data_IF_315220829228
#
_entry.id   IF_315220829228
#
_cell.length_a   1.000
_cell.length_b   1.000
_cell.length_c   1.000
_cell.angle_alpha   90.00
_cell.angle_beta   90.00
_cell.angle_gamma   90.00
#
_symmetry.space_group_name_H-M   'P 1'
#
loop_
_entity.id
_entity.type
_entity.pdbx_description
1 polymer ?
#
# COMPACT_ATOMS: atom_id res chain seq x y z
N UNK A 1 61.33 140.26 -9.77
CA UNK A 1 61.20 138.68 -10.21
C UNK A 1 60.56 138.16 -11.73
N UNK A 2 60.97 137.50 -12.55
CA UNK A 2 60.89 137.93 -14.12
C UNK A 2 59.84 137.05 -14.43
N UNK A 3 58.32 137.03 -15.10
CA UNK A 3 57.20 136.50 -15.44
C UNK A 3 57.27 135.56 -15.92
N UNK A 4 58.74 134.81 -16.84
CA UNK A 4 58.78 133.99 -16.63
C UNK A 4 59.16 132.43 -16.39
N UNK A 5 60.17 133.22 -15.29
CA UNK A 5 60.38 131.85 -14.11
C UNK A 5 58.90 131.67 -13.24
N UNK A 6 58.00 132.51 -12.93
CA UNK A 6 56.66 132.52 -12.49
C UNK A 6 55.76 131.48 -13.94
N UNK A 7 55.91 131.26 -15.03
CA UNK A 7 55.19 130.85 -15.47
C UNK A 7 55.76 129.10 -15.28
N UNK A 8 56.98 129.12 -15.73
CA UNK A 8 57.82 127.78 -15.72
C UNK A 8 57.64 127.07 -14.52
N UNK A 9 57.22 127.71 -13.64
CA UNK A 9 56.84 127.14 -11.91
C UNK A 9 55.37 126.98 -12.01
N UNK A 10 54.29 127.30 -12.46
CA UNK A 10 53.18 126.67 -12.77
C UNK A 10 53.22 125.84 -13.49
N UNK A 11 53.84 126.13 -14.87
CA UNK A 11 53.88 124.53 -15.93
C UNK A 11 54.13 123.66 -15.38
N UNK A 12 55.68 122.85 -14.66
CA UNK A 12 55.77 122.63 -13.49
C UNK A 12 54.71 121.83 -12.63
N UNK A 13 53.88 122.61 -11.87
CA UNK A 13 53.37 122.28 -10.97
C UNK A 13 51.59 121.77 -11.56
N UNK A 14 51.42 122.25 -12.64
CA UNK A 14 50.37 121.67 -13.96
C UNK A 14 50.78 120.31 -14.54
N UNK A 15 52.00 119.95 -14.30
CA UNK A 15 52.39 118.65 -14.80
C UNK A 15 52.45 117.65 -13.87
N UNK A 16 52.98 118.33 -12.59
CA UNK A 16 53.13 117.27 -11.23
C UNK A 16 51.10 117.27 -11.44
N UNK A 17 50.32 117.83 -11.03
CA UNK A 17 48.88 118.03 -10.85
C UNK A 17 48.56 116.59 -11.77
N UNK A 18 48.69 117.12 -13.53
CA UNK A 18 48.77 116.23 -14.27
C UNK A 18 49.44 114.52 -14.58
N UNK A 19 50.40 114.73 -13.12
CA UNK A 19 51.35 113.35 -13.06
C UNK A 19 50.55 112.41 -12.54
N UNK A 20 49.96 113.11 -11.13
CA UNK A 20 49.20 112.49 -10.27
C UNK A 20 47.36 112.03 -10.04
N UNK A 21 47.16 113.47 -11.36
CA UNK A 21 45.75 112.80 -12.03
C UNK A 21 45.68 111.26 -12.94
N UNK A 22 46.64 111.27 -13.60
CA UNK A 22 47.06 109.83 -14.28
C UNK A 22 47.10 108.93 -13.92
N UNK A 23 47.98 109.16 -12.63
CA UNK A 23 48.48 107.94 -11.30
C UNK A 23 46.87 107.29 -10.99
N UNK A 24 46.16 108.36 -10.36
CA UNK A 24 45.54 108.12 -10.14
C UNK A 24 44.12 107.59 -10.75
N UNK A 25 44.27 108.33 -12.25
CA UNK A 25 43.13 107.46 -13.21
C UNK A 25 43.30 106.12 -13.34
N UNK A 26 44.82 105.95 -13.37
CA UNK A 26 44.98 104.46 -13.65
C UNK A 26 45.11 103.84 -12.55
N UNK A 27 44.84 103.92 -11.57
CA UNK A 27 44.71 103.28 -10.24
C UNK A 27 43.40 102.64 -10.16
N UNK A 28 42.48 103.79 -10.62
CA UNK A 28 40.60 103.64 -10.83
C UNK A 28 40.63 102.27 -12.03
N UNK A 29 41.24 102.59 -12.89
CA UNK A 29 40.85 101.86 -14.11
C UNK A 29 41.16 100.00 -13.63
N UNK A 30 42.59 100.03 -12.90
CA UNK A 30 42.79 99.01 -12.25
C UNK A 30 41.66 98.34 -11.63
N UNK A 31 41.47 98.99 -10.36
CA UNK A 31 40.24 98.17 -9.79
C UNK A 31 38.60 98.36 -10.40
N UNK A 32 39.04 99.02 -11.45
CA UNK A 32 37.24 98.79 -12.48
C UNK A 32 37.72 97.41 -13.24
N UNK A 33 39.17 97.26 -13.80
CA UNK A 33 39.57 96.00 -14.51
C UNK A 33 38.80 94.84 -13.31
N UNK A 34 39.25 94.71 -12.19
CA UNK A 34 39.15 93.70 -11.30
C UNK A 34 38.02 93.62 -10.98
N UNK A 35 36.76 94.48 -10.59
CA UNK A 35 35.89 94.57 -10.01
C UNK A 35 34.87 93.63 -11.14
N UNK A 36 35.43 94.48 -12.38
CA UNK A 36 34.76 93.63 -13.44
C UNK A 36 35.13 92.06 -13.80
N UNK A 37 36.16 91.45 -13.37
CA UNK A 37 36.69 90.03 -13.53
C UNK A 37 35.66 89.68 -12.19
N UNK A 38 36.30 89.88 -11.00
CA UNK A 38 34.91 89.97 -9.79
C UNK A 38 33.93 89.53 -10.52
N UNK A 39 33.10 90.24 -10.87
CA UNK A 39 31.84 90.94 -12.02
C UNK A 39 31.35 89.06 -12.39
N UNK A 40 32.42 88.89 -13.56
CA UNK A 40 32.14 87.66 -14.68
C UNK A 40 32.68 86.61 -13.80
N UNK A 41 33.92 86.43 -12.73
CA UNK A 41 34.23 85.16 -11.91
C UNK A 41 32.62 84.87 -10.75
N UNK A 42 31.85 86.20 -10.17
CA UNK A 42 30.68 85.78 -9.46
C UNK A 42 29.63 85.02 -10.21
N UNK A 43 29.46 85.81 -11.70
CA UNK A 43 28.26 85.81 -13.06
C UNK A 43 28.52 83.78 -13.08
N UNK A 44 30.16 83.54 -13.13
CA UNK A 44 30.20 81.96 -13.76
C UNK A 44 30.47 81.23 -12.58
N UNK A 45 29.93 81.65 -11.17
CA UNK A 45 29.86 80.93 -9.94
C UNK A 45 28.94 80.71 -9.20
N UNK A 46 28.29 81.75 -9.65
CA UNK A 46 26.67 82.21 -9.74
C UNK A 46 25.84 80.57 -9.88
N UNK A 47 25.94 79.47 -9.63
CA UNK A 47 24.48 78.84 -9.71
C UNK A 47 23.39 79.69 -10.11
N UNK A 48 22.34 79.86 -11.15
CA UNK A 48 21.43 80.13 -11.47
C UNK A 48 20.05 79.83 -10.63
N UNK A 49 20.46 80.75 -9.18
CA UNK A 49 19.75 81.03 -8.34
C UNK A 49 18.67 82.39 -8.83
N UNK A 50 18.38 82.39 -9.74
CA UNK A 50 17.86 83.89 -10.08
C UNK A 50 16.90 84.27 -11.36
N UNK A 51 16.78 82.81 -12.08
CA UNK A 51 16.13 82.82 -13.28
C UNK A 51 15.06 81.47 -13.33
N UNK A 52 14.26 81.42 -12.02
CA UNK A 52 13.19 80.92 -11.81
C UNK A 52 12.23 79.95 -12.68
N UNK A 53 12.29 79.60 -14.38
CA UNK A 53 11.52 79.07 -14.85
C UNK A 53 11.97 77.93 -15.78
N UNK A 54 13.17 77.56 -16.05
CA UNK A 54 13.47 76.82 -17.04
C UNK A 54 14.28 75.40 -16.60
N UNK A 55 15.16 75.65 -15.21
CA UNK A 55 15.66 74.83 -14.97
C UNK A 55 15.43 74.14 -13.72
N UNK A 56 14.36 74.78 -12.90
CA UNK A 56 13.65 73.97 -11.56
C UNK A 56 12.95 72.83 -12.81
N UNK A 57 12.04 73.46 -13.49
CA UNK A 57 11.20 73.09 -14.29
C UNK A 57 11.57 71.90 -14.78
N UNK A 58 13.01 71.49 -15.05
CA UNK A 58 13.29 70.55 -15.72
C UNK A 58 13.90 68.85 -14.59
N UNK A 59 14.45 69.63 -13.58
CA UNK A 59 14.65 68.50 -12.59
C UNK A 59 13.17 68.48 -11.67
N UNK A 60 12.21 69.14 -11.72
CA UNK A 60 10.54 68.84 -10.76
C UNK A 60 10.00 67.86 -12.63
N UNK A 61 10.34 67.99 -13.34
CA UNK A 61 9.74 66.97 -14.40
C UNK A 61 10.45 65.89 -14.03
N UNK A 62 11.84 65.37 -14.17
CA UNK A 62 12.16 64.14 -14.00
C UNK A 62 12.04 63.59 -12.78
N UNK A 63 12.15 64.39 -11.60
CA UNK A 63 11.36 63.97 -10.39
C UNK A 63 10.27 63.16 -10.59
N UNK A 64 8.85 64.03 -11.21
CA UNK A 64 7.78 63.59 -11.82
C UNK A 64 7.66 62.23 -11.98
N UNK A 65 8.62 62.53 -13.29
CA UNK A 65 8.65 61.40 -14.08
C UNK A 65 9.51 59.57 -13.07
N UNK A 66 10.39 60.63 -12.43
CA UNK A 66 10.45 59.48 -11.51
C UNK A 66 9.47 58.23 -10.71
N UNK A 67 9.13 59.60 -10.28
CA UNK A 67 7.75 58.93 -9.55
C UNK A 67 6.52 58.48 -9.64
N UNK A 68 6.67 58.20 -11.09
CA UNK A 68 5.75 57.97 -12.29
C UNK A 68 6.09 56.59 -12.40
N UNK A 69 7.02 56.38 -12.98
CA UNK A 69 7.88 55.31 -12.75
C UNK A 69 8.09 54.11 -11.50
N UNK A 70 7.75 54.90 -10.18
CA UNK A 70 8.14 54.20 -9.22
C UNK A 70 6.37 53.19 -8.77
N UNK A 71 5.21 54.22 -9.02
CA UNK A 71 4.21 54.02 -9.22
C UNK A 71 3.66 53.04 -9.93
N UNK A 72 4.74 53.24 -11.30
CA UNK A 72 4.18 52.22 -12.42
C UNK A 72 4.86 50.86 -12.25
N UNK A 73 6.19 50.95 -11.19
CA UNK A 73 6.82 49.47 -10.96
C UNK A 73 6.11 48.97 -9.80
N UNK A 74 5.61 49.77 -8.73
CA UNK A 74 4.82 49.30 -7.95
C UNK A 74 3.54 48.65 -8.44
N UNK A 75 2.44 49.70 -9.10
CA UNK A 75 1.25 48.90 -9.60
C UNK A 75 2.32 47.21 -10.36
N UNK A 76 3.06 47.44 -10.96
CA UNK A 76 3.73 46.02 -11.55
C UNK A 76 3.59 44.98 -10.51
N UNK A 77 4.38 45.36 -9.73
CA UNK A 77 4.57 44.61 -8.44
C UNK A 77 3.45 43.73 -7.68
N UNK A 78 2.28 44.74 -7.92
CA UNK A 78 1.03 44.35 -6.87
C UNK A 78 0.68 43.28 -8.11
N UNK A 79 0.37 43.77 -9.15
CA UNK A 79 0.27 42.93 -9.89
C UNK A 79 0.83 41.32 -10.13
N UNK A 80 1.95 41.57 -10.15
CA UNK A 80 2.60 39.94 -10.19
C UNK A 80 2.58 39.34 -8.85
N UNK A 81 2.45 39.69 -7.25
CA UNK A 81 2.45 39.15 -6.17
C UNK A 81 0.78 39.06 -6.24
N UNK A 82 -0.49 39.41 -7.02
CA UNK A 82 -1.26 38.77 -6.69
C UNK A 82 -1.17 37.71 -7.80
N UNK A 83 -0.97 37.79 -9.25
CA UNK A 83 -0.73 36.41 -9.73
C UNK A 83 0.12 35.47 -9.07
N UNK A 84 1.19 36.03 -8.34
CA UNK A 84 1.70 34.90 -7.42
C UNK A 84 0.86 34.01 -6.34
N UNK A 85 0.45 34.51 -5.84
CA UNK A 85 -0.69 34.23 -5.03
C UNK A 85 -2.05 33.27 -5.30
N UNK A 86 -2.43 33.69 -6.30
CA UNK A 86 -3.49 33.12 -7.49
C UNK A 86 -2.98 31.83 -7.72
N UNK A 87 -1.58 31.61 -8.18
CA UNK A 87 -0.98 30.85 -8.56
C UNK A 87 -0.76 29.45 -7.49
N UNK A 88 -0.01 29.95 -6.31
CA UNK A 88 -0.25 29.08 -5.14
C UNK A 88 -1.18 28.27 -4.79
N UNK A 89 -2.29 28.96 -4.60
CA UNK A 89 -3.60 28.79 -4.39
C UNK A 89 -4.41 28.00 -5.38
N UNK A 90 -3.68 28.28 -6.77
CA UNK A 90 -4.38 26.52 -8.07
C UNK A 90 -3.32 25.45 -7.33
N UNK A 91 -1.72 26.46 -6.92
CA UNK A 91 -1.16 24.97 -6.97
C UNK A 91 -1.66 24.24 -5.85
N UNK A 92 -1.77 24.66 -4.72
CA UNK A 92 -2.76 24.11 -3.13
C UNK A 92 -3.61 22.78 -3.91
N UNK A 93 -4.77 23.76 -4.39
CA UNK A 93 -6.58 23.19 -4.67
C UNK A 93 -5.68 21.89 -5.76
N UNK A 94 -4.81 21.59 -6.85
CA UNK A 94 -4.37 20.70 -7.32
C UNK A 94 -3.46 19.65 -6.50
N UNK A 95 -3.04 19.87 -5.80
CA UNK A 95 -2.28 19.60 -5.02
C UNK A 95 -3.46 18.54 -4.00
N UNK A 96 -4.10 19.32 -3.55
CA UNK A 96 -5.34 18.40 -2.57
C UNK A 96 -6.15 17.29 -3.61
N UNK A 97 -6.69 17.94 -5.23
CA UNK A 97 -7.19 16.91 -5.65
C UNK A 97 -5.95 15.78 -6.10
N UNK A 98 -4.84 15.78 -6.18
CA UNK A 98 -3.90 14.71 -6.40
C UNK A 98 -3.97 13.62 -5.15
N UNK A 99 -3.87 14.31 -3.96
CA UNK A 99 -4.00 13.73 -2.84
C UNK A 99 -4.90 12.97 -2.69
N UNK A 100 -6.22 13.31 -2.72
CA UNK A 100 -7.87 12.78 -2.91
C UNK A 100 -7.80 11.90 -4.20
N UNK A 101 -7.31 11.74 -5.07
CA UNK A 101 -7.23 10.88 -6.08
C UNK A 101 -6.53 9.73 -5.82
N UNK A 102 -5.15 9.93 -5.16
CA UNK A 102 -4.37 9.27 -4.50
C UNK A 102 -4.98 8.34 -3.76
N UNK A 103 -5.58 8.36 -3.06
CA UNK A 103 -6.00 8.12 -1.59
C UNK A 103 -7.77 7.24 -2.23
N UNK A 104 -8.50 7.34 -3.30
CA UNK A 104 -9.25 7.08 -3.90
C UNK A 104 -7.93 5.73 -4.59
N UNK A 105 -7.46 5.93 -5.03
CA UNK A 105 -6.70 4.83 -5.72
C UNK A 105 -6.39 3.82 -5.29
N UNK A 106 -5.71 4.20 -3.70
CA UNK A 106 -5.54 3.16 -3.23
C UNK A 106 -6.52 2.03 -2.69
N UNK A 107 -7.62 2.52 -2.23
CA UNK A 107 -9.43 1.96 -2.41
C UNK A 107 -9.52 0.93 -3.83
N UNK A 108 -9.45 1.33 -4.74
CA UNK A 108 -9.85 0.30 -5.16
C UNK A 108 -9.35 -1.05 -5.61
N UNK A 109 -7.80 -1.47 -5.48
CA UNK A 109 -7.41 -2.87 -5.50
C UNK A 109 -8.15 -3.44 -4.20
N UNK A 110 -8.60 -3.10 -3.11
CA UNK A 110 -9.72 -3.61 -2.03
C UNK A 110 -10.35 -4.13 -2.51
N UNK A 111 -11.20 -3.04 -3.00
CA UNK A 111 -12.57 -3.41 -3.80
C UNK A 111 -12.43 -4.52 -5.40
N UNK A 112 -11.67 -4.10 -5.51
CA UNK A 112 -11.80 -5.26 -6.44
C UNK A 112 -11.34 -6.36 -6.11
N UNK A 113 -10.39 -6.79 -5.32
CA UNK A 113 -10.17 -7.88 -4.73
C UNK A 113 -11.27 -8.84 -3.86
N UNK A 114 -12.50 -7.68 -2.97
CA UNK A 114 -13.78 -7.76 -2.47
C UNK A 114 -14.46 -8.18 -3.50
N UNK A 115 -14.42 -7.91 -4.99
CA UNK A 115 -15.43 -8.43 -5.49
C UNK A 115 -14.90 -9.73 -6.56
N UNK A 116 -13.84 -9.79 -6.90
CA UNK A 116 -13.21 -10.95 -7.35
C UNK A 116 -13.40 -12.57 -6.22
N UNK A 117 -13.05 -12.27 -4.90
CA UNK A 117 -13.45 -12.82 -3.70
C UNK A 117 -14.87 -13.04 -4.14
N UNK A 118 -16.26 -12.53 -4.08
CA UNK A 118 -17.39 -12.64 -3.90
C UNK A 118 -17.72 -13.65 -5.81
N UNK A 119 -17.29 -13.32 -6.66
CA UNK A 119 -17.29 -13.80 -8.12
C UNK A 119 -16.45 -15.61 -7.74
N UNK A 120 -16.07 -15.77 -7.07
CA UNK A 120 -14.94 -16.89 -6.89
C UNK A 120 -16.07 -17.71 -6.06
N UNK A 121 -16.97 -17.08 -4.73
CA UNK A 121 -17.78 -17.90 -4.18
C UNK A 121 -18.76 -18.26 -5.23
N UNK A 122 -19.70 -17.46 -5.84
CA UNK A 122 -20.74 -17.50 -6.58
C UNK A 122 -20.03 -18.51 -7.70
N UNK A 123 -18.75 -18.23 -8.39
CA UNK A 123 -18.86 -19.78 -9.09
C UNK A 123 -18.60 -21.23 -8.61
N UNK A 124 -17.69 -21.43 -6.80
CA UNK A 124 -17.85 -22.14 -6.16
C UNK A 124 -19.52 -22.78 -5.89
N UNK A 125 -20.37 -22.02 -5.67
CA UNK A 125 -21.90 -22.33 -5.26
C UNK A 125 -22.49 -22.55 -6.99
N UNK A 126 -22.37 -22.48 -7.69
CA UNK A 126 -23.12 -22.47 -8.92
C UNK A 126 -22.50 -23.53 -9.00
N UNK A 127 -20.99 -24.54 -9.26
CA UNK A 127 -20.57 -25.64 -9.55
C UNK A 127 -21.24 -26.34 -8.16
N UNK A 128 -20.83 -26.39 -7.22
CA UNK A 128 -22.13 -27.07 -6.06
C UNK A 128 -23.73 -27.26 -6.47
N UNK A 129 -24.31 -26.58 -6.99
CA UNK A 129 -25.27 -26.46 -7.78
C UNK A 129 -25.61 -27.25 -8.76
N UNK A 130 -24.90 -27.16 -9.77
CA UNK A 130 -24.96 -28.20 -11.05
C UNK A 130 -24.30 -29.66 -10.68
N UNK A 131 -23.83 -29.98 -9.91
CA UNK A 131 -23.66 -31.03 -9.50
C UNK A 131 -24.60 -31.38 -8.64
N UNK A 132 -25.10 -30.60 -7.41
CA UNK A 132 -26.41 -31.36 -6.83
C UNK A 132 -27.89 -31.30 -8.04
N UNK A 133 -27.75 -31.07 -9.02
CA UNK A 133 -28.76 -30.50 -10.20
C UNK A 133 -28.68 -32.29 -10.98
N UNK A 134 -27.35 -32.43 -11.16
CA UNK A 134 -26.86 -33.60 -12.08
C UNK A 134 -26.82 -35.19 -11.55
N UNK A 135 -27.10 -34.74 -10.34
CA UNK A 135 -27.20 -35.47 -9.08
C UNK A 135 -29.09 -36.45 -8.69
N UNK A 136 -29.46 -35.16 -9.04
CA UNK A 136 -30.86 -35.47 -9.15
C UNK A 136 -31.85 -35.63 -10.40
N UNK A 137 -31.00 -35.18 -10.93
CA UNK A 137 -31.38 -35.96 -12.96
C UNK A 137 -30.86 -37.59 -12.42
N UNK A 138 -29.95 -38.18 -12.53
CA UNK A 138 -29.70 -39.53 -12.22
C UNK A 138 -30.46 -40.18 -11.37
N UNK A 139 -30.71 -39.44 -10.05
CA UNK A 139 -31.96 -40.11 -9.26
C UNK A 139 -33.25 -40.10 -10.02
N UNK A 140 -33.60 -39.24 -10.70
CA UNK A 140 -34.87 -39.31 -11.82
C UNK A 140 -34.82 -40.10 -12.88
N UNK A 141 -33.72 -40.06 -13.29
CA UNK A 141 -33.50 -41.15 -14.59
C UNK A 141 -33.79 -43.04 -13.86
N UNK A 142 -33.01 -42.95 -12.87
CA UNK A 142 -32.88 -43.99 -11.78
C UNK A 142 -34.35 -44.32 -11.58
N UNK A 143 -35.46 -43.18 -10.75
CA UNK A 143 -36.79 -43.89 -10.27
C UNK A 143 -37.16 -44.17 -11.86
N UNK A 144 -37.10 -43.67 -12.74
CA UNK A 144 -38.35 -43.28 -14.37
C UNK A 144 -37.74 -45.04 -14.01
N UNK A 145 -36.16 -45.27 -14.63
CA UNK A 145 -35.67 -46.43 -15.16
C UNK A 145 -36.72 -47.97 -14.35
N UNK A 146 -36.87 -47.96 -12.79
CA UNK A 146 -37.39 -48.67 -11.65
C UNK A 146 -38.84 -48.89 -12.10
N UNK A 147 -39.32 -47.44 -12.66
CA UNK A 147 -40.95 -47.49 -12.58
C UNK A 147 -41.24 -48.22 -13.80
N UNK A 148 -40.50 -48.28 -15.05
CA UNK A 148 -41.01 -48.84 -16.13
C UNK A 148 -40.34 -50.18 -15.93
N UNK A 149 -39.51 -50.98 -15.46
CA UNK A 149 -39.11 -52.12 -15.05
C UNK A 149 -40.06 -52.82 -14.24
N UNK A 150 -40.57 -52.60 -13.33
CA UNK A 150 -41.73 -52.52 -12.75
C UNK A 150 -43.46 -52.39 -13.49
N UNK A 151 -43.70 -51.86 -14.33
CA UNK A 151 -44.60 -51.65 -14.72
C UNK A 151 -44.69 -52.84 -16.13
N UNK A 152 -43.25 -52.67 -16.63
CA UNK A 152 -43.48 -54.25 -17.66
C UNK A 152 -43.40 -55.57 -16.84
N UNK A 153 -43.10 -55.61 -15.39
CA UNK A 153 -43.26 -57.07 -14.76
C UNK A 153 -44.79 -57.00 -14.46
N UNK A 154 -45.42 -56.20 -13.84
CA UNK A 154 -46.76 -56.19 -13.70
C UNK A 154 -47.60 -56.18 -14.82
N UNK A 155 -46.98 -55.68 -16.02
CA UNK A 155 -48.24 -56.01 -17.70
C UNK A 155 -47.62 -57.94 -17.63
N UNK A 156 -46.37 -58.04 -17.45
CA UNK A 156 -45.92 -59.76 -17.92
C UNK A 156 -47.02 -60.40 -16.99
N UNK A 157 -46.86 -60.36 -15.79
CA UNK A 157 -47.68 -60.90 -15.00
C UNK A 157 -49.43 -61.05 -14.96
N UNK A 158 -49.72 -59.63 -15.43
CA UNK A 158 -51.42 -59.46 -15.88
C UNK A 158 -51.52 -60.66 -17.25
N UNK A 159 -50.95 -60.58 -18.13
CA UNK A 159 -50.49 -61.64 -19.19
C UNK A 159 -50.58 -62.67 -19.32
N UNK A 160 -49.94 -63.28 -18.48
CA UNK A 160 -49.79 -64.93 -17.83
C UNK A 160 -50.70 -65.04 -17.02
N UNK A 161 -51.58 -63.99 -15.72
CA UNK A 161 -52.78 -65.02 -15.25
C UNK A 161 -53.82 -64.56 -16.16
N UNK A 162 -53.98 -63.89 -17.25
CA UNK A 162 -55.02 -64.04 -18.12
C UNK A 162 -55.17 -65.22 -19.24
N UNK A 163 -53.35 -65.58 -19.64
CA UNK A 163 -53.27 -66.70 -20.14
C UNK A 163 -53.83 -68.39 -18.98
N UNK A 164 -53.45 -67.88 -17.95
CA UNK A 164 -53.92 -69.14 -16.56
C UNK A 164 -55.65 -69.22 -16.85
N UNK A 165 -56.09 -67.65 -16.89
CA UNK A 165 -57.43 -67.50 -16.96
C UNK A 165 -58.19 -68.30 -17.96
N UNK A 166 -57.85 -67.79 -19.06
CA UNK A 166 -58.11 -68.64 -20.50
C UNK A 166 -57.89 -69.44 -19.95
N UNK A 167 -56.88 -70.62 -20.27
CA UNK A 167 -56.65 -72.12 -19.70
C UNK A 167 -57.72 -72.45 -19.17
N UNK A 168 -58.03 -72.32 -17.90
CA UNK A 168 -59.03 -72.90 -16.63
C UNK A 168 -60.24 -72.71 -17.39
N UNK A 169 -60.83 -71.89 -18.61
CA UNK A 169 -62.17 -71.23 -18.43
C UNK A 169 -62.12 -72.47 -19.76
N UNK A 170 -61.48 -73.01 -20.52
CA UNK A 170 -60.81 -73.63 -21.91
C UNK A 170 -61.43 -74.98 -21.22
N UNK A 171 -60.54 -75.63 -19.90
CA UNK A 171 -61.04 -76.98 -19.41
C UNK A 171 -62.20 -76.91 -18.93
N UNK A 172 -62.97 -75.87 -18.22
CA UNK A 172 -63.67 -75.83 -17.80
C UNK A 172 -65.05 -76.03 -18.68
N UNK A 173 -65.01 -75.26 -20.17
CA UNK A 173 -66.05 -75.28 -21.08
C UNK A 173 -65.96 -76.67 -22.01
N UNK A 174 -64.75 -76.98 -22.46
CA UNK A 174 -64.49 -78.90 -22.67
C UNK A 174 -65.03 -79.70 -21.67
N UNK A 175 -64.88 -79.86 -20.10
CA UNK A 175 -65.86 -80.60 -18.90
C UNK A 175 -67.16 -80.29 -19.32
N UNK A 176 -67.97 -78.93 -19.46
CA UNK A 176 -69.04 -79.04 -19.76
C UNK A 176 -69.64 -79.71 -20.99
N UNK A 177 -68.92 -80.25 -21.99
CA UNK A 177 -69.10 -80.03 -22.88
C UNK A 177 -69.35 -81.79 -23.32
N UNK A 178 -68.57 -82.43 -22.66
CA UNK A 178 -68.18 -83.85 -22.21
C UNK A 178 -69.50 -84.24 -21.07
N UNK A 179 -69.36 -83.29 -20.03
CA UNK A 179 -71.31 -83.59 -19.51
C UNK A 179 -72.23 -83.18 -20.04
N UNK A 180 -72.24 -82.81 -21.12
CA UNK A 180 -73.72 -82.38 -22.00
C UNK A 180 -73.73 -83.50 -22.80
N UNK A 181 -72.48 -84.35 -23.34
CA UNK A 181 -71.93 -85.29 -24.33
C UNK A 181 -72.61 -86.61 -23.51
N UNK A 182 -72.46 -86.50 -22.17
CA UNK A 182 -72.53 -87.89 -21.09
C UNK A 182 -74.02 -88.02 -20.41
N UNK A 183 -74.78 -86.88 -20.43
CA UNK A 183 -76.26 -86.51 -20.24
C UNK A 183 -76.63 -86.71 -21.68
N UNK A 184 -76.57 -86.50 -23.15
CA UNK A 184 -76.57 -87.09 -24.45
C UNK A 184 -76.90 -88.36 -24.12
N UNK A 185 -75.83 -89.70 -23.42
CA UNK A 185 -75.56 -90.58 -23.70
C UNK A 185 -76.33 -91.28 -22.78
N UNK A 186 -76.52 -90.91 -21.55
CA UNK A 186 -77.18 -91.36 -20.52
C UNK A 186 -78.64 -92.08 -20.69
N UNK A 187 -79.29 -91.09 -21.56
CA UNK A 187 -80.48 -91.47 -21.97
C UNK A 187 -80.60 -92.84 -22.66
N UNK A 188 -79.75 -93.19 -23.27
CA UNK A 188 -79.90 -94.93 -23.72
C UNK A 188 -79.00 -95.36 -22.93
N UNK A 189 -79.57 -96.14 -22.11
CA UNK A 189 -78.99 -97.86 -22.00
C UNK A 189 -78.69 -98.22 -20.47
N UNK A 190 -79.32 -99.15 -20.31
CA UNK A 190 -79.17 -99.67 -18.92
C UNK A 190 -78.47 -101.32 -18.48
N UNK A 191 -78.33 -101.72 -17.63
CA UNK A 191 -77.74 -102.95 -16.97
C UNK A 191 -76.39 -103.48 -17.80
N UNK A 192 -75.27 -104.30 -17.16
CA UNK A 192 -75.43 -104.93 -15.50
C UNK A 192 -74.37 -106.18 -15.63
N UNK A 193 -73.83 -106.06 -14.39
CA UNK A 193 -72.31 -106.44 -13.86
C UNK A 193 -71.56 -107.84 -14.41
N UNK A 194 -69.97 -108.03 -14.83
CA UNK A 194 -69.38 -108.99 -14.77
C UNK A 194 -68.96 -109.62 -14.00
N UNK A 195 -69.23 -111.02 -13.71
CA UNK A 195 -68.74 -112.03 -12.36
C UNK A 195 -67.68 -112.86 -12.98
N UNK A 196 -66.18 -112.37 -12.55
CA UNK A 196 -65.62 -113.72 -11.97
C UNK A 196 -64.46 -114.70 -13.71
N UNK A 197 -63.40 -115.00 -12.92
CA UNK A 197 -62.76 -116.16 -13.71
C UNK A 197 -61.22 -115.30 -14.38
N UNK A 198 -60.25 -115.84 -13.93
CA UNK A 198 -59.33 -116.81 -14.05
C UNK A 198 -58.16 -116.62 -12.53
N UNK A 199 -57.94 -116.87 -11.68
CA UNK A 199 -56.85 -117.96 -10.99
C UNK A 199 -55.11 -117.76 -11.66
N UNK A 200 -55.32 -117.48 -11.56
CA UNK A 200 -53.38 -117.50 -11.98
C UNK A 200 -52.64 -118.54 -10.61
N UNK A 201 -52.70 -119.70 -11.46
CA UNK A 201 -51.50 -120.40 -10.74
C UNK A 201 -50.00 -120.36 -10.19
N UNK A 202 -49.85 -120.96 -9.22
CA UNK A 202 -48.56 -120.99 -7.92
C UNK A 202 -47.78 -121.61 -9.42
N UNK A 203 -47.00 -121.17 -9.99
CA UNK A 203 -45.85 -122.12 -10.47
C UNK A 203 -44.30 -121.70 -9.06
N UNK A 204 -44.19 -122.93 -7.93
CA UNK A 204 -43.09 -122.49 -7.38
C UNK A 204 -41.97 -123.46 -8.13
N UNK A 205 -41.33 -122.44 -8.55
CA UNK A 205 -39.85 -122.89 -9.14
C UNK A 205 -39.14 -122.77 -8.31
N UNK A 206 -38.22 -123.81 -7.78
CA UNK A 206 -37.45 -124.62 -7.00
C UNK A 206 -36.34 -123.70 -7.03
N UNK A 207 -36.48 -122.44 -6.16
CA UNK A 207 -35.12 -121.89 -6.00
C UNK A 207 -34.00 -122.63 -4.84
N UNK A 208 -32.69 -122.29 -5.23
CA UNK A 208 -31.79 -122.87 -4.09
C UNK A 208 -31.47 -121.95 -2.92
N UNK A 209 -31.53 -122.98 -1.59
CA UNK A 209 -31.47 -122.35 -0.82
C UNK A 209 -30.89 -121.05 -0.12
N UNK A 210 -29.33 -120.91 -0.92
CA UNK A 210 -28.81 -119.80 -0.88
C UNK A 210 -29.18 -118.13 -1.70
N UNK A 211 -30.39 -118.70 -2.61
CA UNK A 211 -30.50 -117.75 -3.39
C UNK A 211 -32.08 -116.85 -2.68
N UNK A 212 -32.90 -117.70 -1.90
CA UNK A 212 -33.46 -117.48 -0.99
C UNK A 212 -33.53 -116.42 0.03
N UNK A 213 -32.37 -116.77 0.70
CA UNK A 213 -31.63 -115.80 1.88
C UNK A 213 -31.20 -114.41 1.32
N UNK A 214 -30.70 -114.46 0.05
CA UNK A 214 -30.30 -113.41 -0.92
C UNK A 214 -31.38 -111.92 -1.07
N UNK A 215 -32.60 -112.85 -1.21
CA UNK A 215 -34.02 -112.43 -1.71
C UNK A 215 -34.33 -111.74 -0.25
N UNK A 216 -34.27 -112.69 0.87
CA UNK A 216 -34.77 -112.18 2.22
C UNK A 216 -33.57 -110.91 2.72
N UNK A 217 -32.42 -110.90 2.15
CA UNK A 217 -31.86 -110.10 3.05
C UNK A 217 -31.55 -108.30 2.13
N UNK A 218 -31.98 -108.91 0.92
CA UNK A 218 -31.95 -107.90 -0.21
C UNK A 218 -33.83 -107.06 0.39
N UNK A 219 -34.86 -107.64 0.42
CA UNK A 219 -35.85 -107.53 0.75
C UNK A 219 -35.82 -106.52 2.20
N UNK A 220 -35.20 -107.23 3.14
CA UNK A 220 -34.93 -106.53 4.76
C UNK A 220 -34.14 -104.94 4.32
N UNK A 221 -32.92 -105.07 3.49
CA UNK A 221 -32.78 -104.00 3.30
C UNK A 221 -33.37 -102.55 2.58
N UNK A 222 -34.11 -103.32 2.11
CA UNK A 222 -35.27 -102.69 1.40
C UNK A 222 -36.09 -102.00 1.93
N UNK A 223 -36.58 -102.53 2.69
CA UNK A 223 -37.56 -101.82 3.68
C UNK A 223 -37.45 -100.64 5.10
N UNK A 224 -35.90 -101.03 5.22
CA UNK A 224 -34.90 -100.40 5.97
C UNK A 224 -35.09 -98.67 5.07
N UNK A 225 -34.56 -99.04 3.97
CA UNK A 225 -34.51 -97.70 3.13
C UNK A 225 -35.57 -97.01 3.21
N UNK A 226 -37.00 -97.71 2.79
CA UNK A 226 -37.99 -97.18 2.43
C UNK A 226 -38.76 -96.65 3.68
N UNK A 227 -38.72 -96.80 4.96
CA UNK A 227 -38.67 -96.78 6.44
C UNK A 227 -38.06 -95.31 6.88
N UNK A 228 -36.63 -95.49 6.77
CA UNK A 228 -35.63 -94.60 6.37
C UNK A 228 -35.87 -93.08 5.55
N UNK A 229 -36.36 -93.50 4.55
CA UNK A 229 -36.76 -92.10 3.33
C UNK A 229 -38.31 -92.13 3.26
N UNK A 230 -39.11 -92.63 4.13
CA UNK A 230 -40.63 -92.50 4.24
C UNK A 230 -41.12 -92.56 3.22
N UNK A 231 -40.46 -93.36 2.20
CA UNK A 231 -41.04 -93.55 0.76
C UNK A 231 -42.13 -94.43 1.10
N UNK A 232 -43.40 -94.33 -0.04
CA UNK A 232 -44.60 -95.39 -0.19
C UNK A 232 -44.50 -96.26 -1.32
N UNK A 233 -43.32 -96.04 -2.42
CA UNK A 233 -42.78 -96.81 -3.70
C UNK A 233 -41.81 -96.49 -4.23
N UNK A 234 -41.38 -97.72 -4.62
CA UNK A 234 -39.24 -97.67 -4.90
C UNK A 234 -39.78 -96.44 -6.36
N UNK A 235 -40.55 -95.83 -6.98
CA UNK A 235 -39.53 -95.02 -7.55
C UNK A 235 -39.83 -93.21 -6.98
N UNK A 236 -40.86 -93.54 -6.02
CA UNK A 236 -40.25 -92.08 -4.75
C UNK A 236 -38.96 -92.25 -4.18
N UNK A 237 -38.56 -93.41 -3.58
CA UNK A 237 -37.46 -93.65 -3.17
C UNK A 237 -36.29 -92.77 -4.49
N UNK A 238 -36.78 -93.48 -5.78
CA UNK A 238 -35.38 -93.14 -6.91
C UNK A 238 -35.38 -91.57 -6.75
N UNK A 239 -36.99 -91.03 -6.97
CA UNK A 239 -37.02 -89.68 -7.44
C UNK A 239 -36.40 -88.64 -6.17
N UNK A 240 -36.43 -89.38 -4.76
CA UNK A 240 -35.58 -88.63 -3.18
C UNK A 240 -34.29 -88.33 -3.12
N UNK A 241 -33.89 -89.58 -3.69
CA UNK A 241 -32.35 -89.95 -4.08
C UNK A 241 -31.86 -89.17 -5.20
N UNK A 242 -32.15 -88.75 -6.48
CA UNK A 242 -31.85 -88.28 -7.38
C UNK A 242 -31.78 -86.44 -7.54
N UNK A 243 -33.07 -86.07 -6.53
CA UNK A 243 -33.25 -84.97 -6.23
C UNK A 243 -32.15 -84.36 -5.50
N UNK A 244 -31.72 -85.37 -4.23
CA UNK A 244 -31.06 -85.29 -3.18
C UNK A 244 -29.57 -85.02 -3.71
N UNK A 245 -28.80 -86.38 -4.56
CA UNK A 245 -28.10 -85.95 -5.31
C UNK A 245 -27.74 -84.36 -6.54
N UNK A 246 -28.78 -84.72 -7.13
CA UNK A 246 -28.91 -82.98 -7.75
C UNK A 246 -28.32 -81.63 -7.07
N UNK A 247 -29.29 -81.46 -5.92
CA UNK A 247 -29.23 -80.43 -4.78
C UNK A 247 -27.68 -80.01 -4.43
N UNK A 248 -27.05 -81.85 -3.66
CA UNK A 248 -25.57 -81.92 -3.17
C UNK A 248 -25.07 -81.47 -4.51
N UNK A 249 -24.88 -81.83 -5.70
CA UNK A 249 -24.20 -81.24 -6.61
C UNK A 249 -24.05 -79.81 -6.80
N UNK A 250 -25.46 -79.15 -6.98
CA UNK A 250 -25.81 -77.67 -6.80
C UNK A 250 -25.12 -77.19 -5.74
N UNK A 251 -24.95 -77.85 -4.72
CA UNK A 251 -24.88 -76.92 -3.50
C UNK A 251 -22.65 -76.94 -3.83
N UNK A 252 -22.30 -78.22 -4.25
CA UNK A 252 -20.84 -78.38 -4.44
C UNK A 252 -20.38 -77.52 -5.12
N UNK A 253 -21.08 -77.44 -6.77
CA UNK A 253 -20.85 -76.69 -7.26
C UNK A 253 -21.06 -74.75 -7.15
N UNK A 254 -22.32 -74.07 -6.22
CA UNK A 254 -21.76 -73.04 -5.74
C UNK A 254 -21.28 -72.61 -4.53
N UNK A 255 -20.69 -74.10 -3.69
CA UNK A 255 -19.63 -73.84 -2.52
C UNK A 255 -18.26 -73.29 -3.57
N UNK A 256 -18.13 -74.15 -4.41
CA UNK A 256 -16.52 -73.91 -5.69
C UNK A 256 -16.86 -72.84 -5.91
N UNK A 257 -17.84 -72.00 -6.64
CA UNK A 257 -17.82 -70.39 -7.14
C UNK A 257 -17.85 -69.50 -5.99
N UNK A 258 -18.40 -69.96 -4.49
CA UNK A 258 -17.96 -68.75 -3.21
C UNK A 258 -16.53 -68.91 -3.33
N UNK A 259 -16.36 -69.92 -3.05
CA UNK A 259 -14.67 -70.03 -2.73
C UNK A 259 -13.84 -69.52 -3.72
N UNK A 260 -13.75 -69.82 -5.25
CA UNK A 260 -13.33 -68.63 -6.24
C UNK A 260 -13.33 -67.29 -6.20
N UNK A 261 -14.53 -66.81 -5.92
CA UNK A 261 -14.93 -65.29 -5.98
C UNK A 261 -14.55 -64.93 -4.22
N UNK A 262 -14.32 -65.51 -3.72
CA UNK A 262 -13.18 -65.40 -2.09
C UNK A 262 -12.29 -65.48 -2.17
N UNK A 263 -11.58 -65.93 -3.02
CA UNK A 263 -10.19 -65.55 -3.67
C UNK A 263 -9.91 -64.40 -3.97
N UNK A 264 -10.21 -64.57 -5.53
CA UNK A 264 -10.53 -63.16 -6.10
C UNK A 264 -10.80 -62.16 -5.18
N UNK A 265 -11.74 -61.83 -4.48
CA UNK A 265 -11.87 -60.42 -3.55
C UNK A 265 -10.73 -60.63 -2.85
N UNK A 266 -10.19 -61.42 -2.25
CA UNK A 266 -8.50 -61.50 -1.23
C UNK A 266 -7.71 -60.89 -1.67
N UNK A 267 -7.40 -61.75 -3.41
CA UNK A 267 -6.15 -60.87 -3.82
C UNK A 267 -6.25 -59.89 -4.35
N UNK A 268 -8.13 -59.13 -4.94
CA UNK A 268 -8.30 -57.11 -5.34
C UNK A 268 -7.86 -56.72 -3.86
N UNK A 269 -8.46 -57.07 -2.08
CA UNK A 269 -8.27 -56.44 -1.71
C UNK A 269 -6.35 -56.49 -0.94
N UNK A 270 -6.22 -57.64 -1.19
CA UNK A 270 -4.65 -57.41 -1.04
C UNK A 270 -3.51 -56.31 -1.90
N UNK A 271 -4.22 -56.39 -3.08
CA UNK A 271 -3.70 -55.07 -4.35
C UNK A 271 -4.02 -53.73 -4.01
N UNK A 272 -5.78 -53.73 -3.41
CA UNK A 272 -5.68 -52.25 -3.15
C UNK A 272 -5.02 -51.81 -1.71
N UNK A 273 -4.66 -52.51 -1.06
CA UNK A 273 -4.11 -52.38 0.32
C UNK A 273 -2.15 -52.08 -0.39
N UNK A 274 -2.44 -52.94 -1.30
CA UNK A 274 -0.61 -52.64 -1.22
C UNK A 274 -0.41 -51.16 -2.35
N UNK A 275 -1.52 -50.93 -3.01
CA UNK A 275 -2.24 -49.61 -3.98
C UNK A 275 -1.81 -48.19 -3.02
N UNK A 276 -2.39 -48.37 -1.75
CA UNK A 276 -2.67 -47.57 -0.63
C UNK A 276 -1.42 -46.74 0.05
N UNK A 277 -0.43 -47.98 0.66
CA UNK A 277 0.57 -47.97 1.03
C UNK A 277 1.45 -47.17 0.36
N UNK A 278 1.63 -47.50 -1.07
CA UNK A 278 2.60 -46.74 -2.07
C UNK A 278 1.91 -45.48 -2.38
N UNK A 279 0.65 -45.03 -2.53
CA UNK A 279 0.35 -43.56 -1.97
C UNK A 279 0.66 -43.17 -0.87
N UNK A 280 0.18 -43.90 0.12
CA UNK A 280 0.62 -43.09 1.21
C UNK A 280 2.21 -42.59 1.75
N UNK A 281 2.57 -43.67 1.79
CA UNK A 281 4.10 -43.50 1.82
C UNK A 281 5.26 -42.71 0.72
N UNK A 282 4.65 -42.55 -0.47
CA UNK A 282 4.71 -41.87 -1.78
C UNK A 282 4.13 -40.38 -1.46
N UNK A 283 3.05 -39.83 -0.90
CA UNK A 283 2.27 -39.11 -0.62
C UNK A 283 3.09 -37.87 0.26
N UNK A 284 3.54 -38.45 1.60
CA UNK A 284 4.37 -38.05 3.12
C UNK A 284 5.40 -37.71 2.06
N UNK A 285 6.18 -38.44 1.91
CA UNK A 285 7.58 -38.16 1.36
C UNK A 285 7.92 -37.11 0.74
N UNK A 286 6.83 -36.73 -0.93
CA UNK A 286 6.89 -35.36 -1.53
C UNK A 286 6.35 -34.56 -0.55
N UNK A 287 5.60 -34.45 0.47
CA UNK A 287 4.64 -33.68 1.35
C UNK A 287 6.08 -33.06 1.99
N UNK A 288 7.02 -33.91 2.64
CA UNK A 288 8.31 -33.67 3.04
C UNK A 288 9.63 -33.32 2.43
N UNK A 289 9.60 -33.54 1.25
CA UNK A 289 10.11 -32.54 0.18
C UNK A 289 9.97 -31.34 -0.10
N UNK A 290 8.63 -31.19 -0.34
CA UNK A 290 8.55 -30.07 -0.48
C UNK A 290 8.38 -28.75 0.46
N UNK A 291 7.96 -29.50 1.68
CA UNK A 291 8.13 -28.67 3.05
C UNK A 291 9.80 -28.11 3.14
N UNK A 292 10.45 -28.81 3.05
CA UNK A 292 12.67 -28.62 2.95
C UNK A 292 12.41 -27.35 2.05
N UNK A 293 11.38 -27.55 0.66
CA UNK A 293 12.17 -26.85 -0.25
C UNK A 293 11.69 -25.42 -0.40
N UNK A 294 10.24 -25.13 0.56
CA UNK A 294 9.83 -23.93 1.07
C UNK A 294 10.45 -23.52 2.41
N UNK A 295 10.83 -24.32 3.48
CA UNK A 295 11.41 -23.97 4.36
C UNK A 295 12.49 -23.30 3.84
N UNK A 296 13.39 -23.81 3.08
CA UNK A 296 15.10 -23.12 1.91
C UNK A 296 14.60 -22.10 1.57
N UNK A 297 13.38 -22.02 0.55
CA UNK A 297 12.96 -20.40 -0.03
C UNK A 297 12.61 -19.54 1.01
N UNK A 298 11.87 -19.72 2.35
CA UNK A 298 11.57 -18.89 3.04
C UNK A 298 13.11 -18.62 3.54
N UNK A 299 13.55 -19.06 3.99
CA UNK A 299 15.13 -18.72 4.37
C UNK A 299 16.08 -18.23 3.64
N UNK A 300 16.05 -18.02 2.84
CA UNK A 300 16.59 -17.63 1.28
C UNK A 300 15.96 -16.25 1.08
N UNK A 301 14.82 -16.01 1.22
CA UNK A 301 13.45 -14.76 1.11
C UNK A 301 13.82 -13.71 2.65
N UNK A 302 14.16 -14.48 3.44
CA UNK A 302 14.40 -13.75 4.86
C UNK A 302 15.90 -12.88 4.81
N UNK A 303 16.85 -13.95 4.03
CA UNK A 303 18.59 -13.46 3.78
C UNK A 303 18.43 -12.05 2.91
N UNK A 304 17.57 -12.30 1.62
CA UNK A 304 17.60 -11.13 0.92
C UNK A 304 16.84 -10.15 1.01
N UNK A 305 16.03 -10.10 2.42
CA UNK A 305 15.58 -9.37 3.10
C UNK A 305 16.50 -8.02 3.85
N UNK A 306 17.21 -8.88 4.95
CA UNK A 306 17.83 -8.68 5.51
C UNK A 306 19.22 -8.09 4.73
N UNK A 307 19.58 -8.79 3.85
CA UNK A 307 20.44 -7.69 2.71
C UNK A 307 20.26 -6.46 2.10
N UNK A 308 18.77 -6.82 2.02
CA UNK A 308 18.26 -4.91 1.35
C UNK A 308 18.01 -4.22 2.36
N UNK A 309 17.87 -5.03 3.59
CA UNK A 309 17.64 -3.88 4.83
C UNK A 309 18.78 -3.09 4.85
N UNK A 310 20.20 -4.01 5.28
CA UNK A 310 21.37 -3.46 5.26
C UNK A 310 21.40 -2.46 4.35
N UNK A 311 21.33 -2.79 3.09
CA UNK A 311 21.73 -1.53 2.18
C UNK A 311 20.95 -0.44 1.85
N UNK A 312 19.67 -0.67 2.39
CA UNK A 312 18.53 0.93 2.60
C UNK A 312 19.86 1.58 3.92
N UNK A 313 19.72 1.03 4.56
CA UNK A 313 20.83 1.75 6.00
C UNK A 313 21.67 2.50 5.57
N UNK A 314 22.83 1.66 4.77
CA UNK A 314 23.51 2.26 4.19
C UNK A 314 23.60 3.31 3.15
N UNK A 315 22.80 3.19 2.75
CA UNK A 315 22.06 4.18 1.42
C UNK A 315 21.18 5.54 2.11
N UNK A 316 20.82 5.57 2.74
CA UNK A 316 19.91 6.75 3.65
C UNK A 316 21.13 7.20 4.86
N UNK A 317 22.07 6.27 5.34
CA UNK A 317 23.61 6.95 5.97
C UNK A 317 24.15 7.50 4.75
N UNK A 318 24.51 7.25 4.03
CA UNK A 318 25.07 8.28 3.01
C UNK A 318 24.30 9.38 2.25
N UNK A 319 23.28 9.09 2.38
CA UNK A 319 22.81 10.40 1.40
C UNK A 319 22.71 11.09 2.53
N UNK A 320 22.28 11.20 3.92
CA UNK A 320 22.42 11.79 5.20
C UNK A 320 24.19 12.57 4.79
N UNK A 321 24.75 11.41 4.74
CA UNK A 321 26.27 12.11 5.37
C UNK A 321 26.31 13.19 3.75
N UNK A 322 26.50 12.65 2.50
CA UNK A 322 26.60 13.37 1.74
C UNK A 322 25.45 14.70 1.69
N UNK A 323 24.26 14.79 2.43
CA UNK A 323 23.75 16.41 2.83
C UNK A 323 24.43 16.94 3.60
N UNK A 324 24.76 16.37 4.52
CA UNK A 324 25.79 17.09 5.23
C UNK A 324 27.06 17.72 4.86
N UNK A 325 27.46 16.74 4.21
CA UNK A 325 28.94 17.53 3.36
C UNK A 325 28.85 18.57 2.39
N UNK A 326 27.25 18.55 1.56
CA UNK A 326 26.46 19.85 0.54
C UNK A 326 26.66 20.90 1.22
N UNK A 327 26.15 20.56 1.95
CA UNK A 327 25.72 21.91 3.19
C UNK A 327 26.88 22.79 3.40
N UNK A 328 27.43 22.08 4.19
CA UNK A 328 29.31 22.44 4.64
C UNK A 328 29.85 23.48 3.56
N UNK A 329 29.87 22.50 2.67
CA UNK A 329 30.31 22.98 0.92
C UNK A 329 29.95 24.10 0.98
N UNK A 330 28.35 24.60 0.66
CA UNK A 330 27.75 25.93 0.47
C UNK A 330 27.68 26.58 1.88
N UNK A 331 28.33 26.48 2.90
CA UNK A 331 28.30 27.16 3.64
C UNK A 331 30.07 27.94 3.58
N UNK A 332 30.78 27.02 3.42
CA UNK A 332 32.10 27.22 3.20
C UNK A 332 32.03 28.73 1.89
N UNK A 333 31.44 27.85 0.97
CA UNK A 333 31.39 28.81 -0.10
C UNK A 333 30.90 30.27 0.34
N UNK A 334 29.52 30.25 1.15
CA UNK A 334 29.07 31.62 1.42
C UNK A 334 30.17 32.43 2.58
N UNK A 335 30.76 32.21 2.95
CA UNK A 335 31.85 32.15 3.42
C UNK A 335 32.99 32.94 2.70
N UNK A 336 33.54 32.83 1.89
CA UNK A 336 34.62 32.99 0.77
C UNK A 336 34.27 33.78 -0.28
N UNK A 337 32.76 33.70 -0.45
CA UNK A 337 32.28 34.76 -1.39
C UNK A 337 32.87 36.52 -1.79
N UNK A 338 33.07 36.62 -1.32
CA UNK A 338 34.46 38.34 -0.85
C UNK A 338 35.67 37.94 -1.35
N UNK A 339 36.47 36.33 -1.69
CA UNK A 339 37.35 36.54 -2.54
C UNK A 339 37.64 36.36 -3.64
N UNK A 340 37.68 37.30 -4.26
CA UNK A 340 37.87 37.50 -5.90
C UNK A 340 38.76 36.67 -6.56
N UNK A 341 38.40 35.55 -7.32
CA UNK A 341 39.25 34.59 -7.87
C UNK A 341 39.87 35.40 -9.27
N UNK A 342 40.61 35.92 -9.64
CA UNK A 342 41.27 36.43 -10.69
C UNK A 342 40.99 35.81 -11.99
N UNK A 343 40.58 34.35 -12.27
CA UNK A 343 40.58 34.26 -13.61
C UNK A 343 39.26 32.89 -13.73
N UNK A 344 38.63 33.64 -14.96
CA UNK A 344 37.13 33.07 -14.86
C UNK A 344 37.43 31.47 -14.84
N UNK A 345 36.02 30.73 -14.23
CA UNK A 345 35.04 29.90 -14.86
C UNK A 345 33.69 30.54 -14.36
N UNK A 346 32.73 30.83 -15.69
CA UNK A 346 31.20 31.07 -14.97
C UNK A 346 31.22 29.53 -15.80
N UNK A 347 30.03 29.13 -15.08
CA UNK A 347 28.70 28.57 -15.81
C UNK A 347 28.10 27.64 -14.30
N UNK A 348 27.19 28.68 -13.85
CA UNK A 348 26.35 27.52 -13.04
C UNK A 348 25.26 26.36 -13.99
N UNK A 349 26.08 25.41 -14.13
CA UNK A 349 24.81 24.53 -14.84
C UNK A 349 24.57 23.38 -13.83
N UNK A 350 23.14 23.67 -13.41
CA UNK A 350 21.95 22.93 -12.37
C UNK A 350 23.11 23.20 -11.06
N UNK A 351 22.00 23.42 -10.19
CA UNK A 351 21.79 23.55 -9.03
C UNK A 351 21.95 21.71 -8.15
N UNK A 352 21.24 21.19 -8.99
CA UNK A 352 20.56 19.66 -8.50
C UNK A 352 21.68 18.71 -8.92
N UNK A 353 23.21 18.70 -9.64
CA UNK A 353 23.77 17.70 -9.80
C UNK A 353 25.33 17.45 -8.74
N UNK A 354 25.46 16.25 -8.20
CA UNK A 354 26.79 15.86 -7.41
C UNK A 354 28.00 16.86 -7.67
N UNK A 355 27.81 17.17 -9.23
CA UNK A 355 29.07 17.09 -9.70
C UNK A 355 29.33 19.14 -9.37
N UNK A 356 28.04 19.91 -8.60
CA UNK A 356 28.07 21.29 -8.76
C UNK A 356 28.86 21.46 -7.51
N UNK A 357 28.62 20.68 -6.51
CA UNK A 357 28.67 20.29 -4.96
C UNK A 357 30.47 20.07 -5.13
N UNK A 358 31.01 19.46 -5.95
CA UNK A 358 32.36 18.86 -6.19
C UNK A 358 33.31 20.14 -6.92
N UNK A 359 32.59 21.05 -7.72
CA UNK A 359 33.01 22.28 -8.61
C UNK A 359 33.25 23.05 -7.17
N UNK A 360 32.31 23.57 -6.82
CA UNK A 360 32.40 24.65 -5.33
C UNK A 360 33.58 23.84 -4.25
N UNK A 361 33.76 23.06 -3.86
CA UNK A 361 34.77 22.60 -3.28
C UNK A 361 35.97 22.96 -4.06
N UNK A 362 36.18 22.79 -5.19
CA UNK A 362 37.44 22.96 -6.13
C UNK A 362 37.16 24.37 -5.40
N UNK A 363 36.19 25.34 -6.12
CA UNK A 363 36.51 26.88 -6.39
C UNK A 363 36.81 27.14 -4.53
N UNK A 364 36.36 26.61 -3.66
CA UNK A 364 36.55 27.11 -2.00
C UNK A 364 38.52 26.67 -1.75
N UNK A 365 38.63 25.46 -2.16
CA UNK A 365 40.09 25.47 -2.13
C UNK A 365 41.29 26.16 -2.91
N UNK A 366 40.86 26.90 -4.24
CA UNK A 366 41.43 28.08 -4.55
C UNK A 366 41.46 28.73 -3.68
N UNK A 367 40.32 29.30 -3.62
CA UNK A 367 40.23 30.56 -1.93
C UNK A 367 40.78 30.31 -1.57
N UNK A 368 40.56 29.56 -0.39
CA UNK A 368 41.85 28.98 1.06
C UNK A 368 43.10 29.38 0.35
N UNK A 369 43.81 28.72 -0.99
CA UNK A 369 44.96 28.77 -1.17
C UNK A 369 45.73 30.21 -1.72
N UNK A 370 44.93 30.90 -1.79
CA UNK A 370 44.70 32.14 -1.99
C UNK A 370 44.99 32.81 -0.36
N UNK A 371 44.30 33.01 0.36
CA UNK A 371 43.92 33.75 1.49
C UNK A 371 45.37 32.65 2.58
N UNK A 372 45.77 31.45 2.69
CA UNK A 372 47.12 31.12 2.74
C UNK A 372 48.04 31.70 2.41
N UNK A 373 48.09 32.90 1.29
CA UNK A 373 49.46 32.87 0.42
C UNK A 373 49.34 34.62 1.18
N UNK A 374 48.17 34.80 1.34
CA UNK A 374 48.00 36.36 1.65
C UNK A 374 48.59 36.34 3.50
N UNK A 375 48.24 35.35 3.69
CA UNK A 375 48.54 35.16 5.51
C UNK A 375 50.18 34.84 5.47
N UNK A 376 50.80 34.58 4.59
CA UNK A 376 51.96 34.12 4.35
C UNK A 376 52.94 35.03 4.67
N UNK A 377 53.45 35.00 6.10
CA UNK A 377 54.73 35.89 6.93
C UNK A 377 53.82 36.92 8.04
N UNK A 378 52.82 36.85 7.87
CA UNK A 378 51.62 37.70 8.81
C UNK A 378 51.51 36.89 10.06
N UNK A 379 51.71 37.33 10.97
CA UNK A 379 51.59 37.24 12.62
C UNK A 379 50.30 37.10 12.67
N UNK A 380 49.54 36.05 12.83
CA UNK A 380 48.06 35.52 13.22
C UNK A 380 47.43 36.35 14.28
N UNK A 381 48.26 35.64 15.16
CA UNK A 381 47.94 36.43 16.99
C UNK A 381 48.28 37.64 16.91
N UNK A 382 48.56 38.53 16.22
CA UNK A 382 49.11 39.86 16.51
C UNK A 382 47.96 40.56 15.31
N UNK A 383 47.28 39.90 14.41
CA UNK A 383 46.23 40.03 13.63
C UNK A 383 44.93 40.18 14.41
N UNK A 384 44.78 38.94 15.21
CA UNK A 384 43.68 38.42 16.26
C UNK A 384 43.03 39.29 17.07
N UNK A 385 44.93 39.80 17.78
CA UNK A 385 44.57 41.00 18.96
C UNK A 385 44.27 42.16 18.44
N UNK A 386 44.81 42.65 17.51
CA UNK A 386 44.39 44.03 16.79
C UNK A 386 42.89 43.97 16.32
N UNK A 387 41.93 42.69 15.91
CA UNK A 387 40.52 42.95 15.78
C UNK A 387 39.91 42.45 16.70
N UNK A 388 40.70 42.38 18.01
CA UNK A 388 39.80 42.43 19.22
C UNK A 388 40.13 44.13 20.00
N UNK A 389 40.51 44.79 19.16
CA UNK A 389 40.95 46.15 19.47
C UNK A 389 39.77 47.37 19.28
N UNK A 390 39.18 48.03 20.26
CA UNK A 390 37.93 48.87 19.68
C UNK A 390 38.29 49.28 18.98
N UNK A 391 39.32 49.85 18.29
CA UNK A 391 40.05 51.12 17.25
C UNK A 391 39.48 50.15 15.71
N UNK A 392 39.71 49.01 16.11
CA UNK A 392 39.06 48.24 14.54
C UNK A 392 37.73 48.28 14.51
N UNK A 393 37.18 48.05 15.67
CA UNK A 393 35.52 48.06 15.43
C UNK A 393 34.77 49.84 14.79
N UNK A 394 35.51 50.49 15.36
CA UNK A 394 35.87 52.24 15.17
C UNK A 394 35.76 51.88 13.22
N UNK A 395 37.05 51.62 13.64
CA UNK A 395 37.31 51.72 11.50
C UNK A 395 36.08 50.69 10.98
N UNK A 396 35.48 50.04 10.85
CA UNK A 396 34.70 49.13 10.09
C UNK A 396 33.28 50.27 10.52
N UNK A 397 33.15 50.47 11.48
CA UNK A 397 31.60 51.57 11.77
C UNK A 397 32.26 53.14 11.00
N UNK A 398 33.04 53.18 10.34
CA UNK A 398 33.48 54.73 9.97
C UNK A 398 34.09 54.37 8.02
N UNK A 399 33.42 52.57 7.98
CA UNK A 399 33.16 52.14 6.44
C UNK A 399 32.21 51.60 6.13
N UNK A 400 31.01 51.86 7.13
CA UNK A 400 29.97 51.56 6.72
C UNK A 400 29.22 52.07 5.41
N UNK A 401 28.82 51.43 4.49
CA UNK A 401 27.34 52.01 3.06
C UNK A 401 26.42 53.33 3.78
N UNK A 402 26.67 53.96 3.35
CA UNK A 402 25.67 54.54 3.41
C UNK A 402 24.11 54.60 3.62
N UNK A 403 23.33 53.31 3.41
CA UNK A 403 22.24 53.19 3.82
C UNK A 403 21.87 51.76 5.13
N UNK A 404 22.99 51.75 5.37
CA UNK A 404 23.01 51.15 6.85
C UNK A 404 22.07 51.39 7.66
N UNK A 405 21.14 50.63 8.07
CA UNK A 405 19.71 50.49 9.43
C UNK A 405 20.35 50.59 10.70
N UNK A 406 21.30 50.40 11.09
CA UNK A 406 21.62 49.75 12.17
C UNK A 406 21.54 50.86 13.36
N UNK A 407 20.58 50.79 14.58
CA UNK A 407 20.18 51.76 15.48
C UNK A 407 21.73 51.86 16.09
N UNK A 408 22.09 53.11 16.47
CA UNK A 408 23.44 53.22 17.25
C UNK A 408 22.76 53.21 18.92
N UNK A 409 22.64 52.39 19.49
CA UNK A 409 22.30 52.03 21.15
C UNK A 409 22.85 53.54 21.83
N UNK A 410 22.74 54.49 22.77
CA UNK A 410 23.38 55.32 23.68
C UNK A 410 24.37 54.97 24.23
N UNK A 411 25.66 54.84 24.30
CA UNK A 411 26.70 54.44 24.93
C UNK A 411 26.25 54.13 26.64
N UNK A 412 26.49 52.90 27.09
CA UNK A 412 26.04 52.75 28.64
C UNK A 412 27.04 53.90 29.53
N UNK A 413 27.11 54.86 29.55
CA UNK A 413 27.73 55.61 31.01
C UNK A 413 27.67 54.73 32.06
N UNK A 414 29.18 54.46 32.41
CA UNK A 414 29.55 53.70 33.92
C UNK A 414 28.70 54.23 34.60
N UNK A 415 27.72 53.33 35.32
CA UNK A 415 27.13 53.54 36.11
C UNK A 415 27.81 53.69 38.09
N UNK A 416 28.45 55.16 37.95
CA UNK A 416 29.14 54.94 39.29
C UNK A 416 27.94 55.03 40.30
N UNK A 417 27.83 53.70 41.03
CA UNK A 417 26.92 53.11 42.16
C UNK A 417 27.09 54.21 43.45
N UNK A 418 26.33 55.49 43.25
CA UNK A 418 27.04 56.54 44.57
C UNK A 418 25.11 55.22 44.91
N UNK A 419 25.65 55.22 46.63
CA UNK A 419 24.23 54.69 46.93
C UNK A 419 23.25 55.40 48.02
N UNK A 420 22.86 56.74 47.74
CA UNK A 420 22.30 57.88 47.91
C UNK A 420 21.03 58.47 47.30
N UNK A 421 19.98 57.82 46.39
CA UNK A 421 19.12 58.13 45.59
C UNK A 421 17.98 57.02 46.41
N UNK A 422 17.67 56.80 47.44
CA UNK A 422 16.26 56.30 48.20
C UNK A 422 15.42 57.55 48.19
N UNK A 423 14.76 58.17 47.66
CA UNK A 423 13.65 58.99 47.79
C UNK A 423 13.64 60.00 45.85
N UNK A 424 11.92 59.44 45.79
CA UNK A 424 11.07 60.30 45.27
C UNK A 424 11.22 59.97 43.28
N UNK A 425 10.40 59.29 43.13
CA UNK A 425 9.24 59.62 42.09
C UNK A 425 8.29 59.22 41.51
N UNK A 426 7.30 59.11 42.07
CA UNK A 426 5.85 58.48 41.59
C UNK A 426 5.50 59.42 40.53
N UNK A 427 5.63 59.81 39.31
CA UNK A 427 5.15 59.83 38.42
C UNK A 427 4.81 58.93 36.88
N UNK A 428 3.34 58.62 36.57
CA UNK A 428 3.25 57.70 35.94
C UNK A 428 3.55 58.07 34.15
N UNK A 429 4.52 57.37 33.73
CA UNK A 429 4.97 57.13 32.17
C UNK A 429 4.96 55.86 32.06
N UNK A 430 4.31 55.17 30.81
CA UNK A 430 4.46 53.66 30.54
C UNK A 430 5.94 53.47 30.30
N UNK A 431 6.90 53.30 31.17
CA UNK A 431 8.25 52.92 30.37
C UNK A 431 8.50 51.62 30.58
N UNK A 432 8.98 51.14 29.32
CA UNK A 432 9.33 49.96 29.09
C UNK A 432 10.08 48.97 30.13
N UNK A 433 9.16 48.15 30.04
CA UNK A 433 9.51 47.10 31.36
C UNK A 433 11.10 46.66 31.34
N UNK A 434 11.80 46.95 32.48
CA UNK A 434 13.46 46.53 32.62
C UNK A 434 12.93 44.89 32.11
N UNK A 435 14.07 44.31 31.36
CA UNK A 435 14.35 42.90 31.56
C UNK A 435 14.17 42.17 32.72
N UNK A 436 14.88 42.46 33.34
CA UNK A 436 14.82 42.35 35.15
C UNK A 436 13.40 42.24 35.46
N UNK A 437 12.93 43.28 35.54
CA UNK A 437 11.53 43.10 36.26
C UNK A 437 10.39 41.78 35.13
N UNK A 438 10.70 41.68 33.33
CA UNK A 438 10.14 41.02 32.72
C UNK A 438 10.68 39.51 33.61
N UNK A 439 11.85 39.07 33.72
CA UNK A 439 12.31 37.89 34.39
C UNK A 439 11.28 37.94 35.87
N UNK A 440 11.44 38.76 36.41
CA UNK A 440 10.35 38.56 37.83
C UNK A 440 9.53 38.29 37.65
N UNK A 441 8.84 38.78 36.93
CA UNK A 441 7.10 38.81 36.63
C UNK A 441 7.28 37.21 36.40
N UNK A 442 7.70 36.78 34.94
CA UNK A 442 7.79 35.46 34.21
C UNK A 442 8.05 34.23 35.77
N UNK A 443 9.34 34.49 36.48
CA UNK A 443 9.31 33.50 37.31
C UNK A 443 8.25 33.42 38.35
N UNK A 444 8.02 34.60 38.88
CA UNK A 444 6.40 34.52 39.53
C UNK A 444 5.38 33.61 38.76
N UNK A 445 5.26 33.81 37.91
CA UNK A 445 4.53 33.27 37.14
C UNK A 445 4.32 31.81 36.91
N UNK A 446 5.83 31.15 37.18
CA UNK A 446 6.24 29.79 36.47
C UNK A 446 5.86 29.25 38.35
N UNK A 447 6.45 30.00 39.30
CA UNK A 447 6.43 29.41 40.37
C UNK A 447 5.06 29.44 41.25
N UNK A 448 4.31 30.00 40.67
CA UNK A 448 2.72 29.94 41.21
C UNK A 448 1.76 29.14 40.04
N UNK A 449 2.03 28.50 38.89
CA UNK A 449 1.79 27.32 38.18
C UNK A 449 2.38 25.92 38.74
N UNK A 450 3.62 25.93 39.36
CA UNK A 450 4.15 24.88 39.81
C UNK A 450 3.47 24.61 41.33
N UNK A 451 2.78 25.59 41.94
CA UNK A 451 1.99 25.15 43.04
C UNK A 451 0.51 24.52 43.45
N UNK A 452 -0.03 24.74 41.70
CA UNK A 452 -1.25 23.86 41.89
C UNK A 452 -1.30 22.34 41.83
N UNK A 453 -2.18 22.43 42.90
CA UNK A 453 -3.12 20.98 43.84
C UNK A 453 -2.47 19.78 43.11
N UNK A 454 -1.93 18.80 44.10
CA UNK A 454 -1.91 17.71 44.25
C UNK A 454 -3.68 17.07 44.27
N UNK A 455 -4.57 16.30 43.35
CA UNK A 455 -5.77 16.33 43.00
C UNK A 455 -5.94 14.76 44.27
N UNK A 456 -6.71 14.87 45.34
CA UNK A 456 -6.87 13.95 46.36
C UNK A 456 -7.90 13.07 45.41
N UNK A 457 -7.82 11.95 45.07
CA UNK A 457 -8.71 10.66 44.37
C UNK A 457 -9.82 10.75 45.73
N UNK A 458 -10.44 10.52 44.61
CA UNK A 458 -11.96 10.75 45.65
C UNK A 458 -12.32 8.45 45.12
N UNK A 459 -13.01 8.00 46.14
CA UNK A 459 -12.91 6.65 46.42
C UNK A 459 -14.21 6.50 45.46
N UNK A 460 -14.01 5.54 44.09
CA UNK A 460 -15.20 5.56 43.29
C UNK A 460 -16.16 4.26 44.51
N UNK A 461 -17.60 4.95 44.55
CA UNK A 461 -18.53 4.15 44.91
C UNK A 461 -19.65 2.93 43.64
N UNK A 462 -19.02 1.48 44.31
CA UNK A 462 -19.49 0.30 43.95
C UNK A 462 -21.58 0.60 43.72
N UNK A 463 -22.03 0.49 43.02
CA UNK A 463 -23.35 -0.12 42.68
C UNK A 463 -23.66 -1.56 42.41
N UNK A 464 -24.78 -1.95 42.85
CA UNK A 464 -25.14 -3.49 43.66
C UNK A 464 -25.64 -3.62 41.97
N UNK A 465 -25.80 -5.08 41.42
CA UNK A 465 -26.10 -6.34 40.26
C UNK A 465 -27.80 -5.99 40.55
N UNK A 466 -28.24 -5.86 39.26
CA UNK A 466 -29.22 -6.39 39.32
C UNK A 466 -29.62 -7.61 38.62
N UNK A 467 -30.51 -8.41 39.84
CA UNK A 467 -30.79 -9.81 39.27
C UNK A 467 -32.22 -9.59 38.46
N UNK A 468 -32.42 -10.24 37.20
CA UNK A 468 -33.74 -10.96 36.58
C UNK A 468 -33.19 -11.54 35.29
#
# INVERSE_FOLDING_TARGET
>A
MSGKAALTAVDQKVLSKTKRLNASKHTTRTYQQRLDELKREYERIKPEGGSGAVSSSAWERKKEEDVMNLHALENRLEKTQFKSKEAENITSYYQKLKTELQDESLTFQGQLDSLEAEILKYRKELHSLQVMRDDAQLSEEAAKAAFQQQDELLSRERKERERAITSYRKIVEEHKAETGKTERSVKRTPLQPDELSSEAQHSTTRIPAEEEKAFSALEEAFERIKETTGATDVQEIVKRFTSQKEMHEHLEKLKKENEEALLQLKEQRELLIQRFEEEEYSGDAKLSCEQQKLEEAELQLQAHQQRCDSARERLDWLTTTLSTVTAGVEHLAEKLQHITLSAGRVTAQQPDSEEAVLELLAQCELQLQLLQKEFEGKDLTAIMKEMGEDEFYIRIEENLPEYNTRVRLPEAQPLELSDDAAKRSDEDEPGVLSREVLKRQSQLIVDSNLKKKTWKRKKSKFWPKEEI
#
